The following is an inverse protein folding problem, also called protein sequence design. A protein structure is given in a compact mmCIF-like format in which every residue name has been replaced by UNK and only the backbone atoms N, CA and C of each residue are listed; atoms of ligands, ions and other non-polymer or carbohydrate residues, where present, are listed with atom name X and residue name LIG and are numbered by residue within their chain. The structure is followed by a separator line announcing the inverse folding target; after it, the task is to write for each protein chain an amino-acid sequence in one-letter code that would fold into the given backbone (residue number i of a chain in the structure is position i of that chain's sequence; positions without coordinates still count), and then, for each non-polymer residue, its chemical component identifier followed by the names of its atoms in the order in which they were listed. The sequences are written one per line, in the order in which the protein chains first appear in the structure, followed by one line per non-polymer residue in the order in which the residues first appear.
data_IF_309102166156
#
_entry.id   IF_309102166156
#
_cell.length_a   1.000
_cell.length_b   1.000
_cell.length_c   1.000
_cell.angle_alpha   90.00
_cell.angle_beta   90.00
_cell.angle_gamma   90.00
#
_symmetry.space_group_name_H-M   'P 1'
#
loop_
_entity.id
_entity.type
_entity.pdbx_description
1 polymer ?
#
# COMPACT_ATOMS: atom_id res chain seq x y z
N UNK A 1 26.83 -26.16 -12.19
CA UNK A 1 26.49 -25.28 -11.06
C UNK A 1 25.48 -24.21 -10.51
N UNK A 2 23.84 -24.99 -9.72
CA UNK A 2 22.74 -24.09 -9.32
C UNK A 2 22.99 -22.67 -9.11
N UNK A 3 23.64 -21.26 -9.44
CA UNK A 3 23.22 -20.06 -8.78
C UNK A 3 22.12 -20.12 -8.15
N UNK A 4 22.13 -20.35 -7.06
CA UNK A 4 20.57 -19.65 -6.42
C UNK A 4 20.70 -18.44 -6.11
N UNK A 5 19.57 -17.88 -7.12
CA UNK A 5 18.78 -17.01 -6.82
C UNK A 5 18.84 -16.31 -5.86
N UNK A 6 19.43 -15.27 -5.37
CA UNK A 6 19.20 -14.48 -3.87
C UNK A 6 17.86 -13.97 -3.96
N UNK A 7 16.77 -14.63 -3.12
CA UNK A 7 15.67 -13.59 -2.20
C UNK A 7 15.93 -12.38 -2.86
N UNK A 8 14.55 -12.14 -3.73
CA UNK A 8 14.67 -10.58 -4.29
C UNK A 8 14.39 -9.83 -3.67
N UNK A 9 14.41 -10.06 -2.30
CA UNK A 9 14.46 -8.63 -1.03
C UNK A 9 15.83 -8.41 -0.44
N UNK A 10 16.63 -9.23 -1.30
CA UNK A 10 18.37 -9.32 -0.27
C UNK A 10 18.38 -8.13 -1.56
N UNK A 11 18.58 -7.62 -2.66
CA UNK A 11 18.86 -6.80 -2.71
C UNK A 11 18.27 -5.24 -2.15
N UNK A 12 17.12 -4.68 -1.80
CA UNK A 12 16.82 -3.81 -1.39
C UNK A 12 16.97 -3.89 0.04
N UNK A 13 17.37 -5.00 0.42
CA UNK A 13 18.25 -4.66 1.96
C UNK A 13 19.64 -4.64 1.74
N UNK A 14 20.09 -5.02 0.51
CA UNK A 14 21.64 -4.18 0.49
C UNK A 14 21.48 -2.51 0.03
N UNK A 15 20.65 -2.19 -0.95
CA UNK A 15 20.08 -0.67 -0.88
C UNK A 15 20.07 -0.15 0.62
N UNK A 16 19.13 -0.96 1.17
CA UNK A 16 18.89 0.31 2.81
C UNK A 16 20.01 -0.39 3.42
N UNK A 17 21.19 -0.93 3.83
CA UNK A 17 22.04 -1.17 4.38
C UNK A 17 22.89 0.38 4.19
N UNK A 18 23.33 0.04 2.72
CA UNK A 18 24.32 1.19 1.35
C UNK A 18 23.60 2.47 2.27
N UNK A 19 22.31 3.01 2.48
CA UNK A 19 21.52 4.08 3.11
C UNK A 19 22.17 4.43 4.03
N UNK A 20 21.60 3.72 4.76
CA UNK A 20 22.12 3.64 6.34
C UNK A 20 23.79 4.13 6.96
N UNK A 21 24.47 3.16 6.45
CA UNK A 21 25.95 3.49 6.24
C UNK A 21 26.42 5.03 5.84
N UNK A 22 26.09 5.32 4.27
CA UNK A 22 25.82 6.83 3.99
C UNK A 22 25.81 7.73 5.02
N UNK A 23 24.44 7.76 5.57
CA UNK A 23 24.04 8.85 6.31
C UNK A 23 24.52 8.68 7.53
N UNK A 24 25.09 7.48 8.06
CA UNK A 24 26.07 7.30 9.27
C UNK A 24 27.47 7.87 9.10
N UNK A 25 27.91 7.68 8.04
CA UNK A 25 29.17 8.79 7.55
C UNK A 25 29.14 10.33 7.02
N UNK A 26 27.90 10.86 6.89
CA UNK A 26 27.39 11.85 6.82
C UNK A 26 26.83 12.55 7.86
N UNK A 27 26.09 11.87 9.14
CA UNK A 27 25.70 12.93 9.86
C UNK A 27 26.12 11.95 11.35
N UNK A 28 26.54 12.55 12.34
CA UNK A 28 26.93 12.05 13.77
C UNK A 28 25.33 11.84 14.37
N UNK A 29 24.56 13.36 14.44
CA UNK A 29 23.17 13.23 14.72
C UNK A 29 22.28 11.74 14.08
N UNK A 30 22.89 11.01 12.80
CA UNK A 30 21.98 10.34 12.36
C UNK A 30 22.16 8.71 13.65
N UNK A 31 23.17 8.67 13.68
CA UNK A 31 23.92 7.63 14.40
C UNK A 31 23.55 7.55 16.31
N UNK A 32 22.81 8.58 16.47
CA UNK A 32 22.24 8.50 18.05
C UNK A 32 20.78 7.94 18.24
N UNK A 33 20.90 6.99 19.17
CA UNK A 33 19.61 5.95 19.79
C UNK A 33 18.04 6.89 19.54
N UNK A 34 18.15 7.93 19.95
CA UNK A 34 17.12 8.86 19.93
C UNK A 34 16.97 9.25 18.46
N UNK A 35 17.58 9.67 17.84
CA UNK A 35 16.90 9.70 16.33
C UNK A 35 16.44 8.24 15.88
N UNK A 36 17.46 6.80 15.93
CA UNK A 36 16.51 5.70 15.33
C UNK A 36 15.35 5.37 16.05
N UNK A 37 14.90 5.88 17.26
CA UNK A 37 13.80 5.84 18.11
C UNK A 37 12.74 6.74 16.97
N UNK A 38 12.95 7.93 16.72
CA UNK A 38 12.34 8.93 16.24
C UNK A 38 12.04 8.68 14.69
N UNK A 39 13.30 7.60 13.74
CA UNK A 39 13.37 7.52 12.68
C UNK A 39 11.64 6.12 12.65
N UNK A 40 11.94 5.62 13.72
CA UNK A 40 11.40 4.19 14.18
C UNK A 40 9.87 4.99 14.16
N UNK A 41 9.23 5.92 14.66
CA UNK A 41 7.75 6.33 15.33
C UNK A 41 7.88 6.97 13.86
N UNK A 42 8.76 7.60 13.78
CA UNK A 42 7.87 8.56 12.12
C UNK A 42 7.57 7.99 10.92
N UNK A 43 8.54 6.61 10.27
CA UNK A 43 8.25 5.55 9.94
C UNK A 43 6.91 4.85 9.88
N UNK A 44 6.39 4.61 11.21
CA UNK A 44 5.27 3.55 11.33
C UNK A 44 3.96 3.84 10.62
N UNK A 45 3.48 5.49 10.64
CA UNK A 45 2.61 5.87 10.17
C UNK A 45 2.39 5.05 8.40
N UNK A 46 3.47 5.52 7.74
CA UNK A 46 4.10 5.08 6.44
C UNK A 46 3.98 3.63 5.90
N UNK A 47 4.45 2.81 7.00
CA UNK A 47 4.66 1.59 7.03
C UNK A 47 3.31 0.56 7.48
N UNK A 48 2.39 1.64 8.05
CA UNK A 48 1.04 0.81 7.92
C UNK A 48 0.31 1.31 6.45
N UNK A 49 0.43 1.87 6.39
CA UNK A 49 -0.38 2.61 5.06
C UNK A 49 0.49 1.54 3.67
N UNK A 50 1.64 1.44 4.13
CA UNK A 50 2.19 0.48 3.10
C UNK A 50 1.97 -1.14 3.31
N UNK A 51 1.90 -1.55 4.65
CA UNK A 51 1.00 -2.51 4.41
C UNK A 51 -0.54 -2.58 3.98
N UNK A 52 -1.47 -1.89 4.14
CA UNK A 52 -2.44 -1.85 3.61
C UNK A 52 -2.57 -1.63 2.16
N UNK A 53 -1.63 -0.88 1.23
CA UNK A 53 -1.32 -0.43 0.22
C UNK A 53 -0.79 -2.15 -0.39
N UNK A 54 0.00 -2.74 0.54
CA UNK A 54 0.15 -4.02 -0.49
C UNK A 54 -0.95 -5.12 -0.78
N UNK A 55 -1.74 -5.25 0.16
CA UNK A 55 -3.35 -5.76 0.42
C UNK A 55 -3.87 -5.48 -0.85
N UNK A 56 -4.04 -4.15 -1.67
CA UNK A 56 -4.52 -3.82 -2.84
C UNK A 56 -3.94 -4.01 -3.94
N UNK A 57 -2.66 -3.73 -3.78
CA UNK A 57 -1.49 -4.05 -5.10
C UNK A 57 -1.36 -5.61 -5.66
N UNK A 58 -1.38 -6.44 -4.35
CA UNK A 58 -1.25 -7.87 -4.70
C UNK A 58 -2.29 -8.03 -5.59
N UNK A 59 -3.57 -7.00 -5.31
CA UNK A 59 -5.09 -7.57 -6.24
C UNK A 59 -4.97 -6.71 -7.41
N UNK A 60 -3.71 -6.08 -7.65
CA UNK A 60 -3.42 -5.46 -9.52
C UNK A 60 -4.52 -3.95 -9.13
N UNK A 61 -4.79 -3.54 -8.05
CA UNK A 61 -5.66 -2.34 -7.93
C UNK A 61 -4.76 -1.59 -6.90
N UNK A 62 -5.01 -0.24 -6.74
CA UNK A 62 -4.35 1.16 -5.97
C UNK A 62 -5.49 1.30 -5.21
N UNK A 63 -4.83 2.10 -3.99
CA UNK A 63 -5.92 3.02 -3.09
C UNK A 63 -5.20 4.15 -2.84
N UNK A 64 -5.86 5.29 -3.48
CA UNK A 64 -5.39 6.23 -2.89
C UNK A 64 -5.53 7.21 -2.39
N UNK A 65 -6.77 6.68 -1.07
CA UNK A 65 -7.77 7.34 -0.17
C UNK A 65 -7.01 6.97 1.33
N UNK A 66 -5.65 6.15 0.98
CA UNK A 66 -5.37 5.71 2.46
C UNK A 66 -4.48 6.96 3.43
N UNK A 67 -4.01 7.93 2.50
CA UNK A 67 -3.36 9.21 3.24
C UNK A 67 -4.68 10.27 3.96
N UNK A 68 -5.73 10.28 3.46
CA UNK A 68 -7.09 10.70 3.53
C UNK A 68 -7.34 9.89 4.65
N UNK A 69 -7.82 8.78 4.70
CA UNK A 69 -8.04 8.08 5.97
C UNK A 69 -7.25 8.35 7.20
N UNK A 70 -5.60 8.43 7.52
CA UNK A 70 -5.41 8.88 8.59
C UNK A 70 -6.02 9.98 8.97
N UNK A 71 -6.17 11.12 7.79
CA UNK A 71 -7.13 12.38 8.57
C UNK A 71 -8.11 12.36 8.96
N UNK A 72 -8.91 11.65 8.62
CA UNK A 72 -10.40 11.16 9.14
C UNK A 72 -10.50 10.28 10.14
N UNK A 73 -9.79 9.53 10.60
CA UNK A 73 -9.86 8.78 11.45
C UNK A 73 -9.57 9.16 12.61
N UNK A 74 -8.04 9.98 12.32
CA UNK A 74 -7.42 10.42 13.36
C UNK A 74 -8.40 11.50 14.50
N UNK A 75 -9.08 12.41 13.21
CA UNK A 75 -10.14 13.90 13.84
C UNK A 75 -11.31 13.09 14.03
N UNK A 76 -11.87 12.05 13.95
CA UNK A 76 -13.39 11.21 14.50
C UNK A 76 -12.79 11.11 15.37
N UNK A 77 -11.65 10.24 15.70
CA UNK A 77 -11.38 9.56 17.22
C UNK A 77 -11.04 10.94 18.19
N UNK A 78 -10.50 11.95 17.85
CA UNK A 78 -10.52 13.39 18.76
C UNK A 78 -11.75 14.23 19.15
N UNK A 79 -13.05 13.89 18.57
CA UNK A 79 -14.36 14.63 18.23
C UNK A 79 -14.76 13.59 19.03
N UNK A 80 -15.34 12.37 18.97
CA UNK A 80 -15.47 11.54 19.68
C UNK A 80 -14.90 11.46 21.45
N UNK A 81 -13.48 11.55 21.53
CA UNK A 81 -13.18 11.57 22.85
C UNK A 81 -13.19 13.15 23.39
N UNK A 82 -12.97 13.93 22.99
CA UNK A 82 -13.81 15.48 23.11
C UNK A 82 -15.03 15.56 23.46
N UNK A 83 -16.46 15.00 22.69
CA UNK A 83 -17.67 14.47 23.20
C UNK A 83 -18.00 13.60 24.84
N UNK A 84 -16.64 13.16 24.82
CA UNK A 84 -16.94 12.36 26.52
C UNK A 84 -16.82 11.10 26.47
N UNK A 85 -16.36 10.80 24.78
CA UNK A 85 -16.28 8.83 24.90
C UNK A 85 -15.21 8.56 25.65
N UNK A 86 -14.89 7.13 25.91
CA UNK A 86 -13.65 6.70 26.49
C UNK A 86 -13.17 6.42 25.13
N UNK A 87 -11.49 6.71 25.03
CA UNK A 87 -10.82 6.59 24.21
C UNK A 87 -10.54 5.12 23.38
N UNK A 88 -10.47 3.98 24.02
CA UNK A 88 -10.90 2.41 23.32
C UNK A 88 -11.89 2.62 22.47
N UNK A 89 -13.37 2.93 22.82
CA UNK A 89 -14.17 2.81 22.43
C UNK A 89 -14.54 3.69 20.80
N UNK A 90 -13.79 5.20 21.37
CA UNK A 90 -13.63 6.46 20.15
C UNK A 90 -12.89 5.98 18.72
N UNK A 91 -11.72 4.74 19.55
CA UNK A 91 -10.40 4.56 18.31
C UNK A 91 -11.18 3.04 17.71
N UNK A 92 -12.26 2.51 18.73
CA UNK A 92 -12.77 1.14 17.22
C UNK A 92 -13.46 1.96 16.54
N UNK A 93 -14.23 2.76 17.02
CA UNK A 93 -15.52 3.32 15.76
C UNK A 93 -15.05 4.03 14.95
N UNK A 94 -13.69 4.81 15.29
CA UNK A 94 -12.68 5.59 14.21
C UNK A 94 -11.94 5.04 13.15
N UNK A 95 -11.57 3.41 13.84
CA UNK A 95 -10.81 2.73 12.95
C UNK A 95 -11.85 2.01 12.22
N UNK A 96 -13.41 2.11 12.45
CA UNK A 96 -14.30 1.21 11.87
C UNK A 96 -14.69 2.61 10.55
N UNK A 97 -14.83 3.41 11.27
CA UNK A 97 -14.56 4.50 9.99
C UNK A 97 -14.41 4.45 8.47
N UNK A 98 -12.34 4.20 8.95
CA UNK A 98 -11.62 3.61 8.11
C UNK A 98 -12.09 2.47 7.34
N UNK A 99 -12.37 1.17 7.79
CA UNK A 99 -12.57 0.02 6.92
C UNK A 99 -13.96 0.91 6.55
N UNK A 100 -15.17 1.17 6.75
CA UNK A 100 -16.02 1.75 6.15
C UNK A 100 -15.36 2.17 4.82
N UNK A 101 -14.61 3.28 4.94
CA UNK A 101 -14.03 3.98 3.61
C UNK A 101 -13.35 2.72 2.93
N UNK A 102 -12.45 1.98 3.45
CA UNK A 102 -11.95 0.53 2.19
C UNK A 102 -12.81 -0.30 1.66
N UNK A 103 -14.12 -0.48 2.97
CA UNK A 103 -15.30 -1.29 1.84
C UNK A 103 -16.06 -0.37 0.64
N UNK A 104 -16.34 1.00 1.25
CA UNK A 104 -16.95 1.48 0.03
C UNK A 104 -16.16 1.65 -1.76
N UNK A 105 -14.74 1.85 -1.38
CA UNK A 105 -13.92 1.68 -2.42
C UNK A 105 -13.73 -0.14 -3.20
N UNK A 106 -13.87 -0.67 -1.99
CA UNK A 106 -13.71 -2.27 -2.79
C UNK A 106 -15.33 -2.41 -3.75
N UNK A 107 -16.21 -2.11 -3.26
CA UNK A 107 -17.70 -1.78 -4.02
C UNK A 107 -17.31 -1.29 -5.14
N UNK A 108 -17.04 0.08 -4.99
CA UNK A 108 -17.08 0.96 -6.58
C UNK A 108 -16.47 0.36 -7.14
N UNK A 109 -15.16 -0.13 -7.17
CA UNK A 109 -14.08 -0.84 -8.03
C UNK A 109 -14.66 -2.68 -8.38
N UNK A 110 -15.53 -2.96 -7.62
CA UNK A 110 -16.45 -4.65 -7.52
C UNK A 110 -17.44 -4.37 -8.53
N UNK A 111 -18.52 -3.47 -8.30
CA UNK A 111 -19.67 -3.60 -8.19
C UNK A 111 -20.12 -2.54 -9.52
N UNK A 112 -20.02 -1.01 -9.21
CA UNK A 112 -19.94 -0.25 -10.02
C UNK A 112 -18.78 -0.24 -11.53
N UNK A 113 -17.66 -0.95 -11.29
CA UNK A 113 -16.48 -1.52 -12.03
C UNK A 113 -16.08 0.09 -12.25
N UNK A 114 -15.88 0.96 -11.33
CA UNK A 114 -15.15 2.24 -11.28
C UNK A 114 -13.53 1.45 -11.77
N UNK A 115 -12.80 2.47 -12.44
CA UNK A 115 -11.47 2.30 -12.27
C UNK A 115 -10.95 2.10 -10.66
N UNK A 116 -9.96 1.71 -10.44
CA UNK A 116 -9.31 1.51 -8.56
C UNK A 116 -9.17 2.84 -8.66
N UNK A 117 -8.22 3.83 -9.57
CA UNK A 117 -7.32 4.80 -9.50
C UNK A 117 -8.18 5.93 -9.35
N UNK A 118 -9.71 5.90 -10.16
CA UNK A 118 -10.39 6.97 -9.80
C UNK A 118 -11.27 6.85 -9.11
N UNK A 119 -11.81 5.43 -8.65
CA UNK A 119 -12.56 5.02 -7.15
C UNK A 119 -12.07 5.65 -6.03
N UNK A 120 -11.01 5.39 -5.78
CA UNK A 120 -9.97 5.65 -4.68
C UNK A 120 -9.87 7.45 -4.56
N UNK A 121 -9.44 7.92 -5.28
CA UNK A 121 -9.15 9.75 -5.59
C UNK A 121 -10.36 10.37 -5.61
N UNK A 122 -11.49 9.57 -5.89
CA UNK A 122 -12.84 10.58 -5.31
C UNK A 122 -12.77 10.07 -4.46
N UNK A 123 -13.06 9.24 -3.46
CA UNK A 123 -13.48 8.77 -2.02
C UNK A 123 -11.97 9.63 -1.40
N UNK A 124 -10.84 9.63 -2.20
CA UNK A 124 -9.97 10.73 -1.16
C UNK A 124 -9.98 11.97 -0.91
N UNK A 125 -10.79 12.68 -1.94
CA UNK A 125 -11.43 14.08 -1.78
C UNK A 125 -13.03 14.05 -1.07
N UNK A 126 -13.85 12.72 -0.50
CA UNK A 126 -14.63 12.51 0.12
C UNK A 126 -13.79 12.64 1.92
N UNK A 127 -12.88 11.89 1.97
CA UNK A 127 -12.26 11.42 3.01
C UNK A 127 -11.58 12.75 3.72
N UNK A 128 -10.77 13.76 2.73
CA UNK A 128 -10.03 14.86 3.18
C UNK A 128 -11.59 15.76 3.51
N UNK A 129 -12.70 15.64 2.68
CA UNK A 129 -13.54 17.16 3.20
C UNK A 129 -14.14 16.58 4.39
N UNK A 130 -14.44 15.62 4.52
CA UNK A 130 -15.47 14.80 5.99
C UNK A 130 -14.52 16.21 7.58
N UNK A 131 -13.35 15.59 7.95
CA UNK A 131 -13.04 16.55 8.65
C UNK A 131 -12.79 17.74 8.55
N UNK A 132 -12.77 17.87 7.88
CA UNK A 132 -12.26 20.17 7.44
C UNK A 132 -13.79 20.27 7.39
N UNK A 133 -14.85 19.87 6.88
CA UNK A 133 -16.62 20.02 7.18
C UNK A 133 -17.03 20.07 8.56
N UNK A 134 -16.62 18.92 9.13
CA UNK A 134 -16.89 18.74 10.53
C UNK A 134 -16.05 19.56 11.45
N UNK A 135 -15.01 19.97 11.73
CA UNK A 135 -14.03 20.98 12.47
C UNK A 135 -13.82 22.25 12.14
N UNK A 136 -14.77 22.65 10.85
CA UNK A 136 -14.40 24.31 10.63
C UNK A 136 -13.07 23.89 10.49
N UNK A 137 -12.16 23.27 9.53
CA UNK A 137 -10.58 22.98 9.63
C UNK A 137 -10.02 23.49 10.49
N UNK A 138 -10.22 23.24 11.76
CA UNK A 138 -10.02 23.56 13.30
C UNK A 138 -9.45 21.94 13.32
N UNK A 139 -7.73 21.85 14.26
CA UNK A 139 -7.22 21.42 15.18
C UNK A 139 -8.43 20.93 16.26
N UNK A 140 -8.69 19.80 16.52
CA UNK A 140 -9.34 19.22 17.74
C UNK A 140 -8.16 18.42 18.67
N UNK A 141 -8.19 19.22 20.21
CA UNK A 141 -6.87 18.82 21.67
C UNK A 141 -7.91 17.32 21.82
N UNK A 142 -6.57 16.28 21.94
CA UNK A 142 -7.10 15.06 22.91
C UNK A 142 -6.77 15.75 24.41
N UNK A 143 -6.80 15.18 25.33
CA UNK A 143 -6.90 15.52 26.98
C UNK A 143 -6.89 14.02 27.48
N UNK A 144 -6.66 12.56 26.90
CA UNK A 144 -6.97 11.60 27.28
C UNK A 144 -5.39 10.93 27.68
N UNK A 145 -5.18 10.81 29.00
CA UNK A 145 -3.99 9.78 28.84
C UNK A 145 -3.80 8.38 28.55
N UNK A 146 -4.37 8.00 28.56
CA UNK A 146 -4.82 6.60 28.25
C UNK A 146 -4.91 6.48 26.69
N UNK A 147 -5.32 7.50 25.98
CA UNK A 147 -4.76 7.55 24.18
C UNK A 147 -3.56 8.22 24.37
N UNK A 148 -2.75 8.54 24.72
CA UNK A 148 -1.45 9.05 24.16
C UNK A 148 -0.22 8.05 24.59
N UNK A 149 -0.77 6.96 25.12
CA UNK A 149 0.22 5.84 25.24
C UNK A 149 -0.10 4.87 24.40
N UNK A 150 -0.53 5.26 23.04
CA UNK A 150 -0.99 4.29 21.79
C UNK A 150 0.27 4.85 20.94
N UNK A 151 0.47 6.53 21.16
CA UNK A 151 1.77 7.21 19.97
C UNK A 151 2.74 7.37 20.57
N UNK A 152 2.80 7.19 22.03
CA UNK A 152 3.59 7.97 22.97
C UNK A 152 4.47 6.93 23.68
N UNK A 153 3.82 5.57 24.21
CA UNK A 153 4.18 4.56 25.46
C UNK A 153 5.65 3.70 24.13
N UNK A 154 5.92 3.55 25.59
CA UNK A 154 7.22 2.17 25.55
C UNK A 154 6.55 0.98 26.29
N UNK A 155 7.27 0.28 25.56
CA UNK A 155 7.41 -1.46 26.67
C UNK A 155 8.95 -1.82 26.23
N UNK A 156 9.33 -1.94 27.40
CA UNK A 156 10.85 -2.68 26.97
C UNK A 156 11.54 -1.34 26.59
N UNK A 157 11.34 -0.18 26.66
CA UNK A 157 12.08 1.00 25.76
C UNK A 157 11.88 1.16 24.19
N UNK A 158 10.93 -0.01 23.83
CA UNK A 158 10.38 0.24 22.05
C UNK A 158 9.19 0.56 22.26
N UNK A 159 8.82 1.62 21.16
CA UNK A 159 7.85 2.58 21.06
C UNK A 159 6.94 1.69 20.61
N UNK A 160 5.68 1.67 21.53
CA UNK A 160 4.26 0.99 21.20
C UNK A 160 4.14 0.72 19.47
N UNK A 161 3.86 2.01 19.19
CA UNK A 161 3.46 1.73 17.66
C UNK A 161 4.32 0.82 16.92
N UNK A 162 5.66 0.82 17.41
CA UNK A 162 6.48 -0.32 16.00
C UNK A 162 6.10 -1.42 16.28
N UNK A 163 5.75 -1.67 18.21
CA UNK A 163 5.45 -3.24 18.28
C UNK A 163 3.82 -3.52 17.77
N UNK A 164 3.01 -2.22 17.72
CA UNK A 164 1.99 -2.73 17.18
C UNK A 164 1.82 -2.85 15.00
N UNK A 165 2.84 -2.04 15.06
CA UNK A 165 3.25 -2.43 13.28
C UNK A 165 3.83 -3.98 13.16
N UNK A 166 4.94 -4.23 13.96
CA UNK A 166 5.25 -5.53 13.65
C UNK A 166 4.49 -6.76 14.12
N UNK A 167 3.72 -6.66 14.90
CA UNK A 167 2.41 -7.31 15.73
C UNK A 167 1.47 -7.71 14.31
N UNK A 168 1.17 -6.50 13.83
CA UNK A 168 0.29 -6.67 11.88
C UNK A 168 0.97 -6.44 10.96
N UNK A 169 2.25 -6.83 10.83
CA UNK A 169 2.69 -7.06 9.77
C UNK A 169 3.16 -8.52 9.73
N UNK A 170 3.67 -8.92 10.91
CA UNK A 170 3.30 -10.83 10.99
C UNK A 170 2.10 -11.66 10.68
N UNK A 171 1.01 -10.33 10.89
CA UNK A 171 -0.55 -11.03 10.86
C UNK A 171 -0.74 -11.10 9.77
N UNK A 172 -0.28 -9.81 9.36
CA UNK A 172 -0.14 -10.02 7.92
C UNK A 172 0.14 -11.13 6.89
N UNK A 173 1.43 -11.00 7.33
CA UNK A 173 2.38 -11.91 6.70
C UNK A 173 1.96 -13.49 6.64
N UNK A 174 1.55 -13.48 7.91
CA UNK A 174 0.97 -15.20 8.02
C UNK A 174 -0.71 -15.10 7.17
N UNK A 175 -1.53 -14.38 7.48
CA UNK A 175 -2.73 -13.96 6.58
C UNK A 175 -2.61 -14.21 5.17
N UNK A 176 -1.81 -13.86 4.54
CA UNK A 176 -1.51 -13.90 2.83
C UNK A 176 -1.00 -15.26 2.71
N UNK A 177 -0.16 -15.78 3.70
CA UNK A 177 0.81 -17.21 3.21
C UNK A 177 -0.43 -18.51 3.72
N UNK A 178 -1.29 -17.98 5.21
CA UNK A 178 -1.75 -19.41 5.27
C UNK A 178 -2.95 -19.62 5.15
N UNK A 179 -3.58 -18.60 4.62
CA UNK A 179 -4.81 -18.67 4.69
C UNK A 179 -5.97 -18.29 3.06
N UNK A 180 -6.77 -19.26 2.98
CA UNK A 180 -7.54 -19.40 1.69
C UNK A 180 -7.79 -17.96 0.82
N UNK A 181 -8.43 -16.70 1.82
CA UNK A 181 -7.99 -15.14 1.19
C UNK A 181 -6.71 -14.78 0.92
N UNK A 182 -5.76 -15.14 1.30
CA UNK A 182 -4.38 -14.56 1.03
C UNK A 182 -4.00 -15.47 -0.10
N UNK A 183 -4.54 -16.56 -0.62
CA UNK A 183 -4.53 -16.95 -1.73
C UNK A 183 -4.76 -16.83 -2.99
N UNK A 184 -6.18 -16.29 -2.52
CA UNK A 184 -7.08 -15.60 -3.32
C UNK A 184 -6.77 -14.53 -4.16
N UNK A 185 -6.04 -13.53 -2.87
CA UNK A 185 -5.33 -12.01 -3.28
C UNK A 185 -4.43 -12.49 -4.32
N UNK A 186 -3.67 -13.26 -3.93
CA UNK A 186 -2.38 -13.43 -5.33
C UNK A 186 -2.87 -14.20 -6.13
N UNK A 187 -3.77 -14.91 -6.81
CA UNK A 187 -4.36 -16.11 -7.77
C UNK A 187 -5.03 -14.41 -8.50
N UNK A 188 -6.04 -13.64 -7.91
CA UNK A 188 -6.54 -12.57 -8.54
C UNK A 188 -5.19 -11.40 -9.11
N UNK A 189 -4.61 -11.17 -8.32
CA UNK A 189 -3.93 -10.16 -9.18
C UNK A 189 -2.64 -10.80 -10.38
N UNK A 190 -2.48 -12.51 -9.95
CA UNK A 190 -1.65 -13.15 -10.90
C UNK A 190 -2.72 -13.05 -12.59
N UNK A 191 -3.91 -13.61 -12.71
CA UNK A 191 -4.69 -13.73 -13.00
C UNK A 191 -5.98 -13.43 -12.68
N UNK A 192 -6.95 -12.44 -12.93
CA UNK A 192 -8.09 -12.28 -12.77
C UNK A 192 -9.15 -13.47 -13.24
N UNK A 193 -9.22 -14.04 -14.88
CA UNK A 193 -9.89 -14.87 -15.49
C UNK A 193 -10.02 -16.18 -14.66
N UNK A 194 -8.60 -16.19 -14.87
CA UNK A 194 -8.29 -17.34 -14.41
C UNK A 194 -8.69 -17.86 -12.50
N UNK A 195 -8.41 -16.83 -12.32
CA UNK A 195 -8.99 -16.87 -10.62
C UNK A 195 -10.19 -17.03 -10.27
N UNK A 196 -11.10 -16.51 -11.04
CA UNK A 196 -12.73 -16.68 -11.06
C UNK A 196 -12.84 -17.80 -11.91
N UNK A 197 -12.66 -18.25 -12.86
CA UNK A 197 -12.73 -20.07 -13.31
C UNK A 197 -12.32 -21.06 -12.12
N UNK A 198 -11.11 -20.77 -11.48
CA UNK A 198 -10.78 -21.63 -10.32
C UNK A 198 -11.66 -21.57 -9.39
N UNK A 199 -12.96 -20.36 -9.33
CA UNK A 199 -13.78 -20.58 -7.91
C UNK A 199 -13.63 -19.07 -7.23
N UNK A 200 -12.65 -18.33 -7.02
CA UNK A 200 -12.16 -17.51 -6.38
C UNK A 200 -13.30 -16.29 -6.63
N UNK A 201 -14.02 -16.10 -5.52
CA UNK A 201 -14.55 -14.94 -5.06
C UNK A 201 -14.03 -13.89 -5.58
N UNK A 202 -14.22 -13.01 -6.79
CA UNK A 202 -13.46 -11.56 -6.66
C UNK A 202 -14.22 -10.41 -6.01
N UNK A 203 -15.37 -10.90 -6.09
CA UNK A 203 -15.77 -9.48 -5.30
C UNK A 203 -15.59 -9.60 -3.18
N UNK A 204 -15.72 -10.64 -2.94
CA UNK A 204 -15.04 -10.93 -1.48
C UNK A 204 -13.79 -10.11 -1.35
N UNK A 205 -12.84 -11.29 -2.45
CA UNK A 205 -11.49 -10.77 -2.48
C UNK A 205 -11.31 -8.84 -2.26
N UNK A 206 -12.03 -8.37 -3.71
CA UNK A 206 -11.64 -7.00 -3.43
C UNK A 206 -11.47 -6.58 -2.59
N UNK A 207 -13.23 -6.47 -2.14
CA UNK A 207 -13.71 -5.65 -1.06
C UNK A 207 -12.88 -6.00 0.37
N UNK A 208 -12.39 -7.53 0.07
CA UNK A 208 -11.39 -7.57 1.79
C UNK A 208 -10.01 -6.51 1.67
N UNK A 209 -9.58 -6.80 0.26
CA UNK A 209 -8.03 -6.08 0.26
C UNK A 209 -8.27 -4.78 0.55
N UNK A 210 -9.41 -4.23 -0.03
CA UNK A 210 -9.77 -2.64 0.41
C UNK A 210 -9.73 -2.23 2.06
N UNK A 211 -10.33 -3.08 2.42
CA UNK A 211 -11.01 -2.81 3.86
C UNK A 211 -9.55 -2.81 5.04
N UNK A 212 -8.73 -3.76 4.72
CA UNK A 212 -7.87 -4.11 5.16
C UNK A 212 -6.48 -2.81 4.47
N UNK A 213 -6.66 -2.30 3.55
CA UNK A 213 -6.24 -1.04 3.37
C UNK A 213 -6.86 0.14 4.22
N UNK A 214 -8.26 0.24 4.51
CA UNK A 214 -8.84 1.12 5.49
C UNK A 214 -8.43 0.84 6.65
N UNK A 215 -8.43 0.27 7.10
CA UNK A 215 -7.99 -1.00 8.72
C UNK A 215 -6.67 -0.65 8.77
N UNK A 216 -5.46 0.21 7.91
CA UNK A 216 -4.41 0.05 8.06
C UNK A 216 -3.97 1.78 8.20
N UNK A 217 -4.93 2.66 7.04
CA UNK A 217 -4.85 3.70 6.95
C UNK A 217 -5.61 4.17 8.31
N UNK A 218 -6.66 3.87 9.04
CA UNK A 218 -7.65 3.55 10.35
C UNK A 218 -6.23 3.84 11.72
N UNK A 219 -5.66 2.85 11.29
CA UNK A 219 -4.20 2.68 12.57
C UNK A 219 -3.34 3.51 12.33
N UNK A 220 -2.97 4.16 11.41
CA UNK A 220 -1.98 5.06 10.97
C UNK A 220 -2.63 6.38 11.38
N UNK A 221 -4.13 7.31 11.27
CA UNK A 221 -4.42 7.78 11.98
C UNK A 221 -4.77 7.97 13.30
N UNK A 222 -5.01 6.58 13.97
CA UNK A 222 -4.95 6.94 15.78
C UNK A 222 -3.29 6.81 15.81
N UNK A 223 -2.86 6.42 15.51
CA UNK A 223 -1.41 6.75 15.61
C UNK A 223 -0.48 8.16 15.50
N UNK A 224 -0.90 8.66 14.78
CA UNK A 224 -0.61 10.11 14.34
C UNK A 224 -0.84 10.65 15.87
N UNK A 225 -2.38 11.07 15.56
CA UNK A 225 -3.36 11.70 16.58
C UNK A 225 -2.74 11.67 18.01
N UNK A 226 -2.68 9.92 18.30
CA UNK A 226 -2.10 9.63 19.79
C UNK A 226 -0.66 10.30 20.14
N UNK A 227 -0.14 10.54 18.92
CA UNK A 227 1.15 10.94 18.96
C UNK A 227 1.28 12.41 19.19
N UNK A 228 0.53 13.42 18.83
CA UNK A 228 0.41 14.61 18.70
C UNK A 228 -0.96 15.30 20.06
N UNK A 229 -1.45 14.15 20.16
CA UNK A 229 -2.78 14.62 21.08
C UNK A 229 -3.71 15.60 20.46
N UNK A 230 -3.41 15.76 18.73
CA UNK A 230 -3.97 16.49 18.52
C UNK A 230 -5.02 15.86 17.29
N UNK A 231 -6.06 15.61 16.88
CA UNK A 231 -6.77 15.47 15.80
C UNK A 231 -6.59 16.51 14.57
N UNK A 232 -5.46 16.50 13.36
CA UNK A 232 -5.42 17.52 12.56
C UNK A 232 -5.92 17.13 11.11
N UNK A 233 -6.70 18.01 10.92
CA UNK A 233 -7.73 17.96 9.71
C UNK A 233 -6.54 17.25 8.42
N UNK A 234 -5.10 18.44 8.08
CA UNK A 234 -4.68 17.87 7.15
C UNK A 234 -3.11 16.74 7.52
N UNK A 235 -3.67 15.94 8.56
CA UNK A 235 -2.52 14.69 8.61
C UNK A 235 -2.76 13.91 7.44
N UNK A 236 -1.89 13.21 7.21
CA UNK A 236 -1.67 12.69 5.87
C UNK A 236 -1.95 12.81 4.40
N UNK A 237 -1.79 14.17 4.22
CA UNK A 237 -2.55 14.80 3.25
C UNK A 237 -1.27 15.34 2.49
N UNK A 238 0.06 15.16 3.24
CA UNK A 238 1.02 15.59 2.21
C UNK A 238 1.75 14.36 1.44
N UNK A 239 3.11 13.96 2.09
CA UNK A 239 3.75 12.94 0.97
C UNK A 239 3.15 11.29 1.39
N UNK A 240 2.96 11.17 2.56
CA UNK A 240 2.61 9.87 3.09
C UNK A 240 1.67 8.77 1.95
N UNK A 241 1.05 9.66 1.46
CA UNK A 241 0.43 8.38 0.26
C UNK A 241 1.78 7.85 -0.17
N UNK A 242 2.21 9.07 -1.10
CA UNK A 242 3.15 8.50 -2.21
C UNK A 242 4.04 7.69 -1.41
N UNK A 243 4.51 8.07 -0.23
CA UNK A 243 5.64 7.20 0.32
C UNK A 243 5.46 5.92 0.71
N UNK A 244 3.90 5.92 0.77
CA UNK A 244 3.54 4.67 1.22
C UNK A 244 3.09 3.55 -0.37
N UNK A 245 3.19 4.01 -1.01
CA UNK A 245 3.10 3.70 -2.70
C UNK A 245 4.48 3.18 -2.55
N UNK A 246 5.26 4.35 -2.99
CA UNK A 246 6.97 4.39 -3.13
C UNK A 246 7.64 3.04 -2.25
N UNK A 247 7.06 2.85 -0.57
CA UNK A 247 7.77 2.05 0.41
C UNK A 247 7.15 0.53 -0.41
N UNK A 248 5.85 0.44 -0.40
CA UNK A 248 5.09 -1.14 -1.13
C UNK A 248 6.26 -1.64 -2.89
N UNK A 249 6.46 -0.70 -3.38
CA UNK A 249 6.78 -0.51 -4.92
C UNK A 249 8.07 -1.08 -5.07
N UNK A 250 9.21 -0.31 -4.00
CA UNK A 250 10.62 -0.29 -3.87
C UNK A 250 10.70 -1.87 -3.25
N UNK A 251 9.75 -2.23 -1.76
CA UNK A 251 9.96 -3.41 -1.27
C UNK A 251 9.55 -4.68 -2.06
N UNK A 252 8.84 -4.60 -3.27
CA UNK A 252 9.03 -5.76 -4.37
C UNK A 252 7.29 -6.05 -4.43
N UNK A 253 6.65 -5.10 -4.74
CA UNK A 253 5.18 -5.25 -4.51
C UNK A 253 5.04 -5.18 -6.04
N UNK A 254 4.92 -5.50 -6.82
CA UNK A 254 4.39 -5.53 -8.19
C UNK A 254 2.90 -4.70 -8.35
N UNK A 255 2.93 -3.02 -9.06
CA UNK A 255 1.85 -2.29 -9.50
C UNK A 255 1.18 -3.20 -9.92
N UNK A 256 1.14 -4.61 -10.95
CA UNK A 256 0.66 -5.64 -11.68
C UNK A 256 -0.67 -6.11 -10.52
N UNK A 257 0.06 -6.31 -9.69
CA UNK A 257 -0.93 -7.71 -8.78
C UNK A 257 0.32 -9.14 -9.27
N UNK A 258 -0.04 -9.68 -8.32
CA UNK A 258 0.12 -11.11 -7.91
C UNK A 258 1.89 -11.32 -7.49
N UNK A 259 2.52 -10.51 -7.16
CA UNK A 259 4.24 -10.65 -7.08
C UNK A 259 4.75 -9.86 -5.61
N UNK A 260 4.93 -9.97 -4.62
CA UNK A 260 5.21 -9.09 -3.66
C UNK A 260 5.56 -10.14 -2.32
N UNK A 261 6.00 -9.52 -1.00
CA UNK A 261 5.91 -10.24 0.38
C UNK A 261 5.79 -8.77 1.34
N UNK A 262 4.54 -9.11 2.01
CA UNK A 262 4.94 -7.93 3.30
C UNK A 262 6.09 -8.08 3.59
N UNK A 263 7.22 -9.13 3.94
CA UNK A 263 8.51 -8.37 4.17
C UNK A 263 9.43 -7.87 3.64
N UNK A 264 8.87 -7.60 2.06
CA UNK A 264 9.72 -6.37 1.22
C UNK A 264 8.98 -5.29 1.25
N UNK A 265 7.74 -5.24 1.49
CA UNK A 265 7.37 -3.87 1.75
C UNK A 265 7.78 -3.20 3.17
N UNK A 266 7.74 -3.95 3.90
CA UNK A 266 8.24 -3.02 5.49
C UNK A 266 9.52 -3.16 5.18
N UNK A 267 10.96 -3.79 4.56
CA UNK A 267 11.93 -3.38 4.06
C UNK A 267 11.70 -1.72 3.14
N UNK A 268 11.14 -1.77 2.59
CA UNK A 268 10.73 -0.66 1.59
C UNK A 268 10.31 0.57 2.32
N UNK A 269 9.31 0.47 3.42
CA UNK A 269 8.89 0.78 4.14
C UNK A 269 10.38 1.90 5.14
N UNK A 270 10.64 0.72 5.78
CA UNK A 270 12.00 1.29 6.19
C UNK A 270 12.50 2.07 5.87
N UNK A 271 13.03 1.35 4.46
CA UNK A 271 14.46 2.60 3.39
C UNK A 271 13.46 3.96 3.16
N UNK A 272 12.36 4.32 3.13
CA UNK A 272 11.78 5.36 2.59
C UNK A 272 11.83 6.52 3.99
N UNK A 273 11.61 5.75 5.37
CA UNK A 273 11.46 6.19 6.31
C UNK A 273 13.16 6.69 6.69
N UNK A 274 13.81 5.57 6.53
CA UNK A 274 15.51 5.96 6.37
C UNK A 274 16.15 7.50 5.62
N UNK A 275 15.49 7.29 4.32
CA UNK A 275 15.72 8.54 2.92
C UNK A 275 14.94 9.62 3.67
N UNK A 276 13.99 9.76 4.14
CA UNK A 276 13.05 10.41 4.75
C UNK A 276 13.75 11.61 6.05
N UNK A 277 13.87 10.59 6.82
CA UNK A 277 14.86 11.13 8.41
C UNK A 277 16.44 11.58 8.10
N UNK A 278 17.03 10.73 6.91
CA UNK A 278 18.57 11.45 6.42
C UNK A 278 18.35 12.41 6.25
N UNK A 279 17.23 13.20 5.33
CA UNK A 279 17.20 13.89 4.38
C UNK A 279 16.56 14.97 5.50
N UNK A 280 15.96 14.95 6.56
CA UNK A 280 15.46 16.02 8.00
C UNK A 280 17.07 16.33 8.77
N UNK A 281 17.85 15.09 9.17
CA UNK A 281 19.00 15.17 9.92
C UNK A 281 20.03 16.36 9.21
N UNK A 282 20.17 15.94 7.70
CA UNK A 282 21.05 17.00 6.86
C UNK A 282 20.57 18.17 6.57
N UNK A 283 18.82 18.30 7.06
CA UNK A 283 18.46 19.92 6.88
C UNK A 283 18.18 20.07 5.53
N UNK A 284 17.98 19.35 4.68
CA UNK A 284 17.64 19.26 3.34
C UNK A 284 16.35 19.46 3.67
N UNK A 285 15.69 20.92 2.84
CA UNK A 285 14.90 21.70 2.56
C UNK A 285 13.05 20.54 2.10
N UNK A 286 12.28 20.14 2.72
CA UNK A 286 11.18 19.29 2.65
C UNK A 286 10.24 19.25 0.78
N UNK A 287 10.59 19.91 0.22
CA UNK A 287 10.87 20.40 -1.33
C UNK A 287 11.73 19.08 -1.92
N UNK A 288 12.68 19.29 -1.69
CA UNK A 288 14.10 18.34 -2.25
C UNK A 288 13.64 16.86 -1.91
N UNK A 289 13.13 16.68 -0.99
CA UNK A 289 11.93 15.33 -0.08
C UNK A 289 11.30 14.89 -1.23
N UNK A 290 10.34 15.47 -1.70
CA UNK A 290 9.09 15.22 -2.51
C UNK A 290 9.66 14.43 -3.98
N UNK A 291 11.15 15.41 -4.33
CA UNK A 291 11.54 15.16 -5.65
C UNK A 291 12.37 14.09 -5.35
N UNK A 292 13.21 13.80 -4.36
CA UNK A 292 13.68 12.59 -4.16
C UNK A 292 13.15 11.18 -3.94
N UNK A 293 11.91 11.28 -3.56
CA UNK A 293 11.15 10.00 -2.96
C UNK A 293 10.16 9.96 -4.73
N UNK A 294 9.71 11.03 -5.75
CA UNK A 294 9.29 10.65 -7.13
C UNK A 294 9.93 9.88 -7.64
N UNK A 295 11.63 10.38 -7.46
CA UNK A 295 11.96 9.71 -8.18
C UNK A 295 12.57 8.09 -8.14
N UNK A 296 12.65 8.02 -6.49
CA UNK A 296 12.61 6.40 -6.12
C UNK A 296 11.53 5.46 -6.89
N UNK A 297 10.56 6.17 -6.47
CA UNK A 297 9.03 5.81 -6.97
C UNK A 297 9.09 5.77 -8.72
N UNK A 298 10.05 6.53 -9.32
CA UNK A 298 9.93 6.36 -10.97
C UNK A 298 10.95 4.76 -11.14
N UNK A 299 12.27 5.25 -10.05
CA UNK A 299 13.08 4.00 -10.54
C UNK A 299 12.30 2.64 -10.21
N UNK A 300 11.67 2.76 -9.02
CA UNK A 300 11.30 1.36 -8.60
C UNK A 300 10.45 0.33 -9.58
N UNK A 301 9.23 1.77 -10.34
CA UNK A 301 8.14 1.16 -11.22
C UNK A 301 8.80 1.05 -12.67
N UNK A 302 10.02 1.42 -12.65
CA UNK A 302 10.84 1.21 -14.00
C UNK A 302 10.72 -0.24 -14.36
N UNK A 303 11.95 -0.20 -13.12
CA UNK A 303 12.61 -1.64 -12.47
C UNK A 303 11.37 -2.70 -12.72
N UNK A 304 10.13 -2.63 -11.82
CA UNK A 304 8.98 -3.46 -12.07
C UNK A 304 8.92 -4.15 -13.57
N UNK A 305 8.55 -2.77 -13.96
CA UNK A 305 8.41 -2.89 -15.68
C UNK A 305 9.37 -3.81 -16.72
N UNK A 306 10.67 -3.66 -16.28
CA UNK A 306 11.86 -3.55 -17.12
C UNK A 306 12.09 -5.40 -16.82
N UNK A 307 11.85 -5.61 -14.92
CA UNK A 307 11.55 -7.32 -15.23
C UNK A 307 10.49 -7.94 -15.38
N UNK A 308 9.17 -7.24 -15.30
CA UNK A 308 7.99 -7.85 -16.69
C UNK A 308 8.43 -8.41 -17.50
N UNK A 309 8.90 -7.30 -18.63
CA UNK A 309 9.35 -7.23 -19.69
C UNK A 309 10.24 -8.67 -20.04
N UNK A 310 11.21 -8.61 -19.13
CA UNK A 310 12.09 -9.60 -19.07
C UNK A 310 12.08 -11.26 -18.81
N UNK A 311 10.88 -11.09 -17.82
CA UNK A 311 10.26 -12.45 -17.83
C UNK A 311 9.13 -12.95 -18.27
N UNK A 312 8.64 -12.31 -18.38
CA UNK A 312 7.39 -12.54 -19.50
C UNK A 312 8.00 -12.66 -21.26
N UNK A 313 8.08 -13.63 -21.86
CA UNK A 313 8.19 -14.23 -23.09
C UNK A 313 6.90 -14.95 -22.77
N UNK A 314 5.64 -14.16 -23.67
CA UNK A 314 4.51 -15.41 -23.67
C UNK A 314 5.12 -16.15 -24.60
N UNK A 315 5.59 -17.67 -24.10
CA UNK A 315 5.29 -18.28 -25.25
C UNK A 315 3.84 -18.84 -26.30
N UNK A 316 3.29 -17.62 -27.02
CA UNK A 316 2.85 -17.85 -27.71
C UNK A 316 3.60 -18.83 -28.94
N UNK A 317 3.16 -19.92 -28.49
CA UNK A 317 3.59 -21.62 -29.67
C UNK A 317 2.24 -20.54 -30.21
N UNK A 318 2.91 -20.04 -31.37
CA UNK A 318 2.35 -20.08 -32.63
C UNK A 318 1.72 -21.92 -33.22
N UNK A 319 0.71 -22.05 -32.70
CA UNK A 319 -0.21 -22.99 -33.43
C UNK A 319 -0.19 -22.29 -34.72
N UNK A 320 0.63 -23.32 -35.56
CA UNK A 320 0.53 -22.98 -37.30
C UNK A 320 -0.90 -23.04 -37.11
N UNK A 321 -1.68 -22.02 -37.87
CA UNK A 321 -2.88 -22.41 -38.23
C UNK A 321 -2.69 -23.04 -38.94
N UNK A 322 -3.68 -23.93 -38.52
CA UNK A 322 -4.15 -25.22 -40.27
C UNK A 322 -4.51 -24.23 -40.79
N UNK A 323 -3.77 -24.31 -42.13
CA UNK A 323 -4.15 -24.25 -43.59
C UNK A 323 -5.68 -24.71 -43.68
N UNK A 324 -6.69 -23.89 -44.16
CA UNK A 324 -8.18 -24.18 -44.17
C UNK A 324 -8.21 -25.11 -45.36
N UNK A 325 -8.30 -26.29 -44.87
CA UNK A 325 -8.41 -27.37 -46.18
C UNK A 325 -8.89 -26.28 -47.60
N UNK A 326 -8.01 -26.85 -49.03
CA UNK A 326 -8.29 -26.17 -49.91
C UNK A 326 -9.68 -26.64 -49.94
N UNK A 327 -10.45 -25.95 -50.49
CA UNK A 327 -12.11 -26.43 -51.14
C UNK A 327 -11.78 -26.58 -52.52
N UNK A 328 -12.38 -28.34 -52.95
CA UNK A 328 -11.86 -28.93 -54.22
C UNK A 328 -12.93 -27.85 -55.23
N UNK A 329 -12.31 -27.14 -56.45
CA UNK A 329 -12.54 -26.00 -57.00
C UNK A 329 -13.37 -27.43 -58.13
N UNK A 330 -14.58 -26.97 -58.43
CA UNK A 330 -16.11 -27.75 -59.46
C UNK A 330 -15.41 -27.95 -60.49
N UNK A 331 -15.60 -28.95 -60.94
CA UNK A 331 -15.05 -29.35 -62.80
C UNK A 331 -15.54 -27.80 -63.31
N UNK A 332 -15.01 -27.38 -64.59
CA UNK A 332 -15.69 -26.33 -65.43
C UNK A 332 -16.87 -27.38 -66.25
N UNK A 333 -17.87 -26.42 -65.87
CA UNK A 333 -19.28 -27.24 -67.53
C UNK A 333 -18.42 -26.48 -68.58
N UNK A 334 -18.35 -27.64 -69.57
CA UNK A 334 -17.80 -27.18 -70.92
C UNK A 334 -19.39 -27.30 -71.52
N UNK A 335 -20.01 -25.82 -72.03
CA UNK A 335 -20.95 -25.65 -72.99
C UNK A 335 -20.85 -26.20 -74.26
N UNK A 336 -21.74 -27.38 -74.69
CA UNK A 336 -21.55 -27.80 -75.90
C UNK A 336 -22.74 -26.97 -76.68
N UNK A 337 -22.65 -25.79 -77.13
CA UNK A 337 -23.24 -25.18 -78.18
C UNK A 337 -23.36 -26.24 -79.73
N UNK A 338 -23.86 -27.11 -80.15
CA UNK A 338 -24.00 -27.52 -81.11
C UNK A 338 -25.10 -26.99 -82.22
N UNK A 339 -25.00 -26.61 -83.99
CA UNK A 339 -25.61 -26.37 -84.30
C UNK A 339 -27.12 -25.58 -84.75
#
# INVERSE_FOLDING_TARGET
MKIRRLPEEAGIFAVLIAVILVLSVLSPTFRTLDNGLVLLVNGTVIAFLALGQTFVLLTGGIDLSTGANVAMTGVIAALLMQGGMAWPVAAILAVGCGVALGVVNGLLVHFVRIPAFIATFSTQGVALAIPLIITGANSVSVRDAGFSWIGQGKIAGIPLPVILLVVAAVIAALFLRMTRPGVHIYAMGGNKAAARLAGVNVARTTVLAYAISGFCGGMGGLIATSRLMVGFPATGTGNELFYSIAAAVVGGISLFGGIGTIFGAMIGAVLIAVVSNGMNVLNVQSYWQSLVIGLIILAGVSFDTYRRARGGKPVLRRTSAARPPKTPVPPATVSTTAP
#
